data_IF_519298469744
#
_entry.id   IF_519298469744
#
_cell.length_a   1.000
_cell.length_b   1.000
_cell.length_c   1.000
_cell.angle_alpha   90.00
_cell.angle_beta   90.00
_cell.angle_gamma   90.00
#
_symmetry.space_group_name_H-M   'P 1'
#
loop_
_entity.id
_entity.type
_entity.pdbx_description
1 polymer ?
#
# COMPACT_ATOMS: atom_id res chain seq x y z
N UNK A 1 -4.37 -27.52 0.94
CA UNK A 1 -5.05 -26.21 1.69
C UNK A 1 -3.93 -25.23 1.96
N UNK A 2 -4.34 -23.99 2.33
CA UNK A 2 -3.72 -22.76 3.08
C UNK A 2 -4.26 -23.18 4.10
N UNK A 3 -3.63 -23.53 4.87
CA UNK A 3 -3.68 -24.19 6.41
C UNK A 3 -3.63 -22.73 7.27
N UNK A 4 -3.17 -22.01 7.31
CA UNK A 4 -2.53 -20.71 8.19
C UNK A 4 -2.97 -19.46 7.59
N UNK A 5 -3.01 -18.31 8.30
CA UNK A 5 -3.45 -17.22 7.71
C UNK A 5 -1.42 -16.87 6.93
N UNK A 6 -0.54 -16.87 7.55
CA UNK A 6 0.73 -16.91 6.72
C UNK A 6 0.84 -17.53 5.56
N UNK A 7 0.26 -18.53 5.02
CA UNK A 7 0.28 -19.02 3.67
C UNK A 7 -0.47 -18.59 3.16
N UNK A 8 -1.84 -17.49 3.39
CA UNK A 8 -3.22 -17.34 2.48
C UNK A 8 -2.05 -15.86 2.43
N UNK A 9 -1.28 -14.91 2.74
CA UNK A 9 -0.70 -13.43 2.91
C UNK A 9 0.57 -13.91 1.55
N UNK A 10 0.89 -14.85 1.60
CA UNK A 10 1.75 -15.17 0.65
C UNK A 10 1.48 -14.69 -0.41
N UNK A 11 2.29 -14.20 -1.23
CA UNK A 11 1.80 -13.37 -2.62
C UNK A 11 2.60 -11.66 -2.87
N UNK A 12 1.64 -11.66 -3.52
CA UNK A 12 1.68 -9.55 -3.95
C UNK A 12 0.22 -9.24 -4.20
N UNK A 13 0.45 -8.20 -3.18
CA UNK A 13 -0.83 -6.97 -3.07
C UNK A 13 -0.65 -5.69 -3.76
N UNK A 14 -2.13 -4.93 -3.94
CA UNK A 14 -2.54 -3.44 -4.26
C UNK A 14 -2.89 -3.29 -3.29
N UNK A 15 -2.64 -2.15 -2.66
CA UNK A 15 -3.44 -1.41 -1.98
C UNK A 15 -4.31 -0.81 -2.75
N UNK A 16 -5.73 -0.99 -2.41
CA UNK A 16 -6.87 -0.30 -3.30
C UNK A 16 -7.19 1.16 -2.69
N UNK A 17 -7.14 1.56 -1.58
CA UNK A 17 -7.44 2.71 -1.20
C UNK A 17 -6.97 3.04 0.35
N UNK A 18 -6.08 3.91 0.76
CA UNK A 18 -6.18 5.00 2.08
C UNK A 18 -6.49 6.40 2.14
N UNK A 19 -7.55 6.14 3.35
CA UNK A 19 -8.14 6.92 3.94
C UNK A 19 -7.62 7.41 5.12
N UNK A 20 -7.79 8.78 5.54
CA UNK A 20 -7.47 9.34 6.76
C UNK A 20 -8.81 8.92 7.50
N UNK A 21 -8.69 8.47 8.99
CA UNK A 21 -10.31 8.88 9.73
C UNK A 21 -10.71 10.31 9.65
N UNK A 22 -11.74 10.42 9.37
CA UNK A 22 -12.37 12.07 9.16
C UNK A 22 -12.86 11.89 11.25
N UNK A 23 -12.56 13.41 11.51
CA UNK A 23 -12.90 13.94 12.57
C UNK A 23 -14.34 14.08 12.34
N UNK A 24 -15.19 14.22 13.30
CA UNK A 24 -16.26 14.17 12.84
C UNK A 24 -16.70 15.91 12.08
N UNK A 25 -17.23 15.36 11.10
CA UNK A 25 -17.54 16.40 10.16
C UNK A 25 -16.83 16.70 8.67
N UNK A 26 -15.49 16.04 8.97
CA UNK A 26 -14.69 16.10 7.96
C UNK A 26 -15.00 15.36 6.89
N UNK A 27 -14.68 15.80 5.28
CA UNK A 27 -14.16 14.81 3.95
C UNK A 27 -12.91 14.34 4.70
N UNK A 28 -13.50 12.94 4.16
CA UNK A 28 -12.56 11.48 3.92
C UNK A 28 -10.80 12.35 3.05
N UNK A 29 -9.99 12.02 3.33
CA UNK A 29 -9.07 12.69 2.87
C UNK A 29 -7.88 11.11 2.53
N UNK A 30 -7.62 11.13 1.01
CA UNK A 30 -7.15 10.35 0.17
C UNK A 30 -5.34 10.54 0.22
N UNK A 31 -5.11 10.12 1.67
CA UNK A 31 -3.22 10.57 1.60
C UNK A 31 -2.50 10.38 0.80
N UNK A 32 -2.67 8.92 -0.29
CA UNK A 32 -2.18 8.45 -1.17
C UNK A 32 -2.49 8.55 -2.09
N UNK A 33 -3.23 9.89 -2.79
CA UNK A 33 -4.47 9.93 -3.76
C UNK A 33 -4.87 9.01 -4.40
N UNK A 34 -5.66 8.59 -5.44
CA UNK A 34 -6.45 8.05 -6.11
C UNK A 34 -6.84 7.13 -7.67
N UNK A 35 -6.00 5.82 -7.85
CA UNK A 35 -5.66 5.00 -6.81
C UNK A 35 -4.07 5.27 -6.72
N UNK A 36 -4.10 4.81 -5.19
CA UNK A 36 -2.28 4.68 -4.80
C UNK A 36 -1.25 3.87 -5.76
N UNK A 37 0.00 4.51 -5.82
CA UNK A 37 0.62 3.40 -6.30
C UNK A 37 1.42 2.43 -5.30
N UNK A 38 1.16 1.26 -5.30
CA UNK A 38 1.90 0.45 -3.91
C UNK A 38 1.99 -0.85 -4.23
N UNK A 39 2.74 -2.04 -3.67
CA UNK A 39 2.82 -3.03 -3.68
C UNK A 39 3.33 -3.56 -1.76
N UNK A 40 2.53 -4.94 -1.90
CA UNK A 40 2.56 -5.28 -0.78
C UNK A 40 3.25 -6.64 -0.90
N UNK A 41 4.44 -7.13 -0.17
CA UNK A 41 4.59 -8.44 -0.82
C UNK A 41 4.79 -9.22 0.74
N UNK A 42 4.42 -10.60 0.56
CA UNK A 42 4.76 -11.18 1.74
C UNK A 42 5.63 -12.76 1.22
N UNK A 43 6.58 -12.71 1.66
CA UNK A 43 7.37 -14.35 1.03
C UNK A 43 7.36 -15.52 2.07
N UNK A 44 7.67 -16.60 1.38
CA UNK A 44 7.74 -17.52 2.16
C UNK A 44 8.68 -17.87 3.01
N UNK A 45 9.92 -17.29 2.94
CA UNK A 45 11.17 -17.56 4.40
C UNK A 45 10.59 -16.12 5.50
N UNK A 46 9.17 -15.79 5.46
CA UNK A 46 8.55 -14.76 6.56
C UNK A 46 9.13 -13.32 5.91
N UNK A 47 9.68 -12.55 4.96
CA UNK A 47 9.90 -11.62 4.94
C UNK A 47 8.31 -10.81 4.31
N UNK A 48 8.42 -9.39 4.63
CA UNK A 48 7.47 -8.66 3.78
C UNK A 48 8.44 -7.23 3.93
N UNK A 49 7.54 -6.54 2.67
CA UNK A 49 8.18 -5.41 2.04
C UNK A 49 7.08 -4.83 2.01
N UNK A 50 6.50 -4.11 1.88
CA UNK A 50 5.82 -2.24 1.50
C UNK A 50 5.97 -1.57 0.57
N UNK A 51 6.02 -1.24 -0.39
CA UNK A 51 6.35 0.15 -1.71
C UNK A 51 5.08 0.81 -1.44
N UNK A 52 5.22 2.01 -1.09
CA UNK A 52 4.00 3.08 -0.97
C UNK A 52 4.48 4.24 -1.80
N UNK A 53 3.58 4.48 -2.76
CA UNK A 53 4.05 5.95 -3.36
C UNK A 53 2.65 6.86 -3.69
N UNK A 54 2.96 8.08 -3.69
CA UNK A 54 1.68 8.68 -3.87
C UNK A 54 0.91 8.90 -5.39
N UNK A 55 0.11 8.75 -5.39
CA UNK A 55 -0.19 8.72 -7.35
C UNK A 55 0.00 10.34 -7.48
N UNK A 56 0.78 10.46 -8.75
CA UNK A 56 1.43 11.59 -9.24
C UNK A 56 2.47 11.83 -8.68
N UNK A 57 3.10 11.40 -7.68
CA UNK A 57 4.99 12.24 -7.16
C UNK A 57 5.62 12.11 -8.85
N UNK A 58 5.98 13.68 -8.85
CA UNK A 58 7.14 13.57 -9.65
C UNK A 58 8.43 12.69 -9.70
N UNK A 59 8.95 12.11 -11.07
CA UNK A 59 9.90 11.63 -11.02
C UNK A 59 10.72 12.38 -10.35
N UNK A 60 12.23 11.65 -9.80
CA UNK A 60 13.58 12.20 -8.99
C UNK A 60 14.03 13.08 -9.93
N UNK A 61 14.55 13.75 -10.22
CA UNK A 61 15.54 14.97 -10.60
C UNK A 61 16.79 14.31 -10.61
N UNK A 62 17.19 14.06 -12.20
CA UNK A 62 18.90 13.27 -12.15
C UNK A 62 19.32 14.37 -11.54
N UNK A 63 20.36 13.66 -10.62
CA UNK A 63 20.88 13.91 -9.32
C UNK A 63 21.04 14.66 -8.07
N UNK A 64 19.51 13.78 -8.00
CA UNK A 64 18.86 13.54 -6.09
C UNK A 64 19.31 12.56 -5.64
#
# INVERSE_FOLDING_TARGET
>A
MKDTLGEQLIGTWKLESRLGNPVAGSVPVFHMGEPPMSIIMYTQDGYMSAQLMRCGRQNFALGD
#
